data_IF_602530047766
#
_entry.id   IF_602530047766
#
_cell.length_a   1.000
_cell.length_b   1.000
_cell.length_c   1.000
_cell.angle_alpha   90.00
_cell.angle_beta   90.00
_cell.angle_gamma   90.00
#
_symmetry.space_group_name_H-M   'P 1'
#
loop_
_entity.id
_entity.type
_entity.pdbx_description
1 polymer ?
#
# COMPACT_ATOMS: atom_id res chain seq x y z
N UNK A 1 -6.69 11.87 3.16
CA UNK A 1 -7.88 11.25 2.75
C UNK A 1 -8.15 10.28 2.33
N UNK A 2 -8.70 9.12 2.09
CA UNK A 2 -8.85 8.43 1.03
C UNK A 2 -10.41 7.91 0.68
N UNK A 3 -10.74 8.03 -0.05
CA UNK A 3 -12.11 7.99 -0.69
C UNK A 3 -12.03 6.85 -1.88
N UNK A 4 -13.42 5.74 -2.16
CA UNK A 4 -13.60 5.12 -2.74
C UNK A 4 -14.99 5.35 -3.28
N UNK A 5 -15.55 5.34 -4.65
CA UNK A 5 -16.86 5.32 -5.01
C UNK A 5 -16.85 4.42 -6.02
N UNK A 6 -17.86 3.55 -5.70
CA UNK A 6 -18.75 2.21 -6.46
C UNK A 6 -17.56 1.52 -7.62
N UNK A 7 -16.73 1.03 -6.41
CA UNK A 7 -15.40 0.49 -6.95
C UNK A 7 -15.69 -1.00 -7.17
N UNK A 8 -15.64 -1.69 -8.19
CA UNK A 8 -15.30 -2.63 -8.59
C UNK A 8 -13.93 -3.79 -9.47
N UNK A 9 -13.79 -4.77 -8.70
CA UNK A 9 -12.85 -5.33 -9.54
C UNK A 9 -13.05 -6.24 -10.94
N UNK A 10 -11.52 -6.09 -11.54
CA UNK A 10 -12.01 -6.41 -12.75
C UNK A 10 -11.95 -7.81 -12.93
N UNK A 11 -13.75 -8.05 -13.43
CA UNK A 11 -14.32 -8.98 -13.13
C UNK A 11 -13.41 -10.43 -13.75
N UNK A 12 -13.17 -11.48 -13.17
CA UNK A 12 -13.51 -13.15 -13.64
C UNK A 12 -14.56 -13.56 -13.53
N UNK A 13 -14.77 -15.44 -13.36
CA UNK A 13 -16.04 -16.23 -13.10
C UNK A 13 -16.61 -15.12 -11.59
N UNK A 14 -15.84 -14.29 -11.19
CA UNK A 14 -16.09 -14.19 -9.88
C UNK A 14 -15.77 -12.40 -9.35
N UNK A 15 -16.97 -11.93 -9.37
CA UNK A 15 -16.80 -10.32 -8.67
C UNK A 15 -16.65 -10.48 -7.39
N UNK A 16 -15.40 -9.68 -6.93
CA UNK A 16 -15.00 -9.71 -5.47
C UNK A 16 -15.08 -8.55 -4.66
N UNK A 17 -15.16 -7.71 -5.65
CA UNK A 17 -15.64 -6.21 -5.12
C UNK A 17 -16.65 -5.59 -5.71
N UNK A 18 -17.78 -5.01 -5.03
CA UNK A 18 -18.83 -4.93 -6.00
C UNK A 18 -19.63 -3.61 -4.86
N UNK A 19 -19.22 -2.71 -6.03
CA UNK A 19 -19.84 -1.32 -5.52
C UNK A 19 -19.15 -0.58 -4.56
N UNK A 20 -17.81 -1.47 -4.01
CA UNK A 20 -17.34 -0.47 -2.90
C UNK A 20 -17.25 0.82 -2.29
N UNK A 21 -17.55 1.19 -1.62
CA UNK A 21 -17.40 2.88 -1.72
C UNK A 21 -17.40 3.20 0.07
N UNK A 22 -16.22 4.05 0.28
CA UNK A 22 -16.28 4.24 1.74
C UNK A 22 -15.09 5.32 1.99
N UNK A 23 -15.18 5.66 3.14
CA UNK A 23 -14.08 7.33 3.34
C UNK A 23 -13.24 7.04 4.28
N UNK A 24 -11.97 7.06 4.22
CA UNK A 24 -10.78 7.36 5.63
C UNK A 24 -10.31 8.62 5.84
N UNK A 25 -11.00 9.39 6.60
CA UNK A 25 -10.23 10.77 7.12
C UNK A 25 -8.89 10.82 7.56
N UNK A 26 -8.46 11.75 7.40
CA UNK A 26 -7.24 12.41 8.11
C UNK A 26 -6.86 11.58 9.50
N UNK A 27 -6.20 10.85 10.07
CA UNK A 27 -5.75 10.03 11.31
C UNK A 27 -7.21 9.00 11.84
N UNK A 28 -8.06 9.02 10.97
CA UNK A 28 -8.56 7.78 10.88
C UNK A 28 -8.19 6.25 10.73
N UNK A 29 -8.18 5.45 11.22
CA UNK A 29 -7.63 4.16 11.33
C UNK A 29 -9.34 3.01 11.09
N UNK A 30 -9.27 2.35 9.46
CA UNK A 30 -10.66 1.47 9.17
C UNK A 30 -9.80 0.25 9.28
N UNK A 31 -10.39 -0.90 9.67
CA UNK A 31 -10.62 -1.90 10.04
C UNK A 31 -11.77 -2.92 9.14
N UNK A 32 -10.80 -3.86 8.00
CA UNK A 32 -11.63 -4.43 7.14
C UNK A 32 -11.62 -6.09 8.10
N UNK A 33 -12.56 -6.34 8.06
CA UNK A 33 -12.83 -7.82 8.18
C UNK A 33 -13.90 -8.88 7.18
N UNK A 34 -13.48 -9.88 7.54
CA UNK A 34 -14.54 -11.10 6.91
C UNK A 34 -13.76 -12.07 6.71
N UNK A 35 -14.60 -12.92 5.93
CA UNK A 35 -14.01 -14.57 5.79
C UNK A 35 -12.84 -14.25 4.55
N UNK A 36 -11.96 -15.60 5.01
CA UNK A 36 -11.27 -15.72 3.94
C UNK A 36 -11.84 -15.89 2.18
N UNK A 37 -11.12 -15.26 0.98
CA UNK A 37 -11.60 -15.29 -0.13
C UNK A 37 -12.78 -13.72 -0.28
N UNK A 38 -13.12 -12.65 0.64
CA UNK A 38 -14.18 -12.33 0.60
C UNK A 38 -13.79 -10.95 0.37
N UNK A 39 -12.64 -10.73 -0.46
CA UNK A 39 -11.80 -9.62 -1.43
C UNK A 39 -10.64 -8.78 -0.93
N UNK A 40 -11.17 -8.61 0.67
CA UNK A 40 -9.90 -7.82 1.61
C UNK A 40 -8.88 -7.75 1.04
N UNK A 41 -7.91 -9.04 0.19
CA UNK A 41 -6.05 -8.58 -0.31
C UNK A 41 -6.72 -7.79 -1.54
N UNK A 42 -7.68 -8.63 -2.33
CA UNK A 42 -8.19 -7.63 -3.21
C UNK A 42 -8.43 -6.12 -3.85
N UNK A 43 -9.38 -5.31 -2.75
CA UNK A 43 -9.53 -4.27 -2.46
C UNK A 43 -8.33 -3.32 -1.87
N UNK A 44 -7.19 -3.83 -0.78
CA UNK A 44 -5.90 -3.42 -0.42
C UNK A 44 -5.10 -3.78 -1.96
N UNK A 45 -5.40 -4.48 -2.48
CA UNK A 45 -4.57 -4.56 -4.17
C UNK A 45 -4.77 -3.64 -5.19
N UNK A 46 -6.33 -3.20 -5.24
CA UNK A 46 -6.77 -1.98 -5.96
C UNK A 46 -6.44 -0.79 -5.74
N UNK A 47 -6.29 -0.67 -4.29
CA UNK A 47 -5.90 0.69 -3.76
C UNK A 47 -4.79 0.93 -3.78
N UNK A 48 -3.91 0.48 -4.01
CA UNK A 48 -2.50 0.54 -4.35
C UNK A 48 -2.05 0.55 -5.79
N UNK A 49 -2.87 -0.35 -6.45
CA UNK A 49 -2.82 0.30 -8.30
C UNK A 49 -1.90 -1.38 -8.63
N UNK A 50 -1.56 -2.34 -8.09
CA UNK A 50 -1.34 -3.98 -8.61
C UNK A 50 -2.64 -4.23 -9.25
N UNK A 51 -3.38 -4.13 -8.54
CA UNK A 51 -5.15 -4.41 -9.63
C UNK A 51 -5.61 -3.07 -10.45
N UNK A 52 -6.30 -3.29 -11.46
CA UNK A 52 -6.92 -2.53 -11.95
C UNK A 52 -8.93 -2.94 -11.32
N UNK A 53 -9.13 -1.45 -11.51
CA UNK A 53 -10.78 -1.52 -10.91
C UNK A 53 -11.62 -1.71 -12.57
N UNK A 54 -12.13 -1.80 -12.34
CA UNK A 54 -13.11 -2.17 -13.76
C UNK A 54 -14.01 -0.66 -13.92
N UNK A 55 -14.49 -0.06 -12.48
CA UNK A 55 -15.22 0.86 -12.55
C UNK A 55 -15.04 1.28 -11.21
N UNK A 56 -15.59 2.36 -10.87
CA UNK A 56 -15.87 3.23 -10.18
C UNK A 56 -14.34 4.14 -10.16
N UNK A 57 -14.31 4.97 -8.61
CA UNK A 57 -13.09 6.09 -8.68
C UNK A 57 -12.36 5.86 -7.32
N UNK A 58 -11.55 6.34 -7.77
CA UNK A 58 -10.70 6.38 -6.36
C UNK A 58 -9.86 7.77 -5.37
N UNK A 59 -10.14 8.36 -5.00
CA UNK A 59 -9.49 9.96 -4.56
C UNK A 59 -8.63 9.75 -3.19
N UNK A 60 -7.80 10.55 -3.23
CA UNK A 60 -6.63 10.36 -2.36
C UNK A 60 -6.60 11.84 -1.83
N UNK A 61 -6.61 12.81 -1.31
CA UNK A 61 -6.64 14.07 -0.61
C UNK A 61 -7.56 14.79 -1.78
N UNK A 62 -8.40 14.57 -2.42
CA UNK A 62 -9.46 14.91 -3.36
C UNK A 62 -9.05 15.14 -4.67
N UNK A 63 -7.89 13.89 -5.13
CA UNK A 63 -7.29 14.12 -6.28
C UNK A 63 -7.70 12.41 -6.58
N UNK A 64 -8.01 12.24 -7.88
CA UNK A 64 -9.01 11.63 -8.65
C UNK A 64 -7.51 10.69 -9.20
N UNK A 65 -7.13 9.42 -8.38
CA UNK A 65 -6.04 8.78 -8.50
C UNK A 65 -6.59 6.94 -9.17
N UNK A 66 -7.61 7.24 -9.88
CA UNK A 66 -8.30 6.06 -10.42
C UNK A 66 -6.87 5.48 -11.65
N UNK A 67 -6.69 6.42 -12.42
CA UNK A 67 -5.78 5.71 -13.53
C UNK A 67 -4.44 5.70 -13.23
N UNK A 68 -3.88 6.40 -11.82
CA UNK A 68 -2.45 6.13 -11.42
C UNK A 68 -2.27 4.43 -11.67
N UNK A 69 -0.90 4.77 -12.04
CA UNK A 69 0.10 3.27 -12.09
C UNK A 69 -0.04 3.16 -10.30
N UNK A 70 1.12 2.07 -10.19
CA UNK A 70 1.70 1.25 -8.60
C UNK A 70 2.80 2.62 -8.31
N UNK A 71 3.54 3.28 -9.20
CA UNK A 71 4.61 4.52 -9.32
C UNK A 71 3.68 5.84 -8.31
N UNK A 72 3.18 5.97 -9.43
CA UNK A 72 2.38 7.26 -9.19
C UNK A 72 1.49 7.26 -7.28
N UNK A 73 0.90 6.24 -7.57
CA UNK A 73 0.33 6.29 -6.25
C UNK A 73 1.10 6.06 -4.87
N UNK A 74 2.20 5.67 -4.96
CA UNK A 74 3.44 5.52 -4.19
C UNK A 74 4.13 6.79 -4.00
N UNK A 75 4.18 7.43 -4.93
CA UNK A 75 4.98 8.79 -5.06
C UNK A 75 3.64 9.79 -4.32
N UNK A 76 2.33 9.34 -4.60
CA UNK A 76 1.28 10.54 -3.91
C UNK A 76 0.75 10.04 -2.07
N UNK A 77 1.49 9.58 -1.70
CA UNK A 77 1.64 9.15 -0.05
C UNK A 77 1.05 7.38 0.16
N UNK A 78 0.87 6.73 -0.56
CA UNK A 78 0.05 5.45 -0.28
C UNK A 78 1.49 4.63 0.12
N UNK A 79 0.86 3.76 0.83
CA UNK A 79 2.51 3.21 0.88
C UNK A 79 1.19 1.44 1.41
N UNK A 80 2.12 0.01 1.25
CA UNK A 80 1.64 -0.91 1.52
C UNK A 80 2.41 -1.58 2.24
N UNK A 81 1.68 -2.62 3.06
CA UNK A 81 2.80 -3.93 3.54
C UNK A 81 2.07 -4.99 3.12
N UNK A 82 3.19 -5.76 2.60
CA UNK A 82 2.42 -7.01 1.99
C UNK A 82 2.42 -7.92 3.43
N UNK A 83 1.58 -9.03 3.03
CA UNK A 83 0.84 -10.13 3.37
C UNK A 83 2.19 -11.08 4.04
N UNK A 84 2.95 -11.43 2.97
CA UNK A 84 4.59 -12.16 2.91
C UNK A 84 5.49 -10.99 2.69
N UNK A 85 6.17 -10.31 3.46
CA UNK A 85 7.21 -9.85 3.24
C UNK A 85 8.31 -10.57 2.11
N UNK A 86 8.48 -9.38 0.54
CA UNK A 86 9.29 -10.05 -0.49
C UNK A 86 10.68 -9.64 0.12
N UNK A 87 11.46 -10.61 -0.45
CA UNK A 87 12.70 -10.83 -0.33
C UNK A 87 13.46 -10.36 -1.59
N UNK A 88 14.61 -9.60 -1.47
CA UNK A 88 15.74 -9.00 -2.26
C UNK A 88 16.69 -9.62 -2.34
N UNK A 89 17.26 -10.45 -3.09
CA UNK A 89 18.61 -11.05 -3.59
C UNK A 89 19.64 -9.87 -3.65
N UNK A 90 20.50 -9.82 -3.11
CA UNK A 90 21.87 -9.30 -2.64
C UNK A 90 21.68 -7.73 -2.37
N UNK A 91 20.75 -7.41 -1.85
CA UNK A 91 20.58 -6.15 -1.17
C UNK A 91 21.01 -5.95 0.01
N UNK A 92 21.34 -5.12 0.92
CA UNK A 92 21.57 -4.95 1.64
C UNK A 92 20.29 -4.29 2.54
N UNK A 93 19.93 -4.31 3.78
CA UNK A 93 19.21 -3.69 4.59
C UNK A 93 19.25 -1.92 4.68
N UNK A 94 20.36 -1.59 4.44
CA UNK A 94 20.97 -0.07 4.25
C UNK A 94 20.84 0.26 2.97
N UNK A 95 20.87 -1.02 2.07
CA UNK A 95 20.17 -0.30 0.60
C UNK A 95 18.85 -0.11 0.67
N UNK A 96 17.84 -1.18 1.37
CA UNK A 96 16.27 -1.06 1.23
C UNK A 96 16.38 0.04 1.35
N UNK A 97 16.95 0.60 2.66
CA UNK A 97 16.07 1.86 3.62
C UNK A 97 16.17 2.95 2.59
N UNK A 98 17.75 2.86 2.23
CA UNK A 98 17.64 4.12 1.22
C UNK A 98 16.84 4.41 0.01
N UNK A 99 16.63 3.29 -1.00
CA UNK A 99 15.67 2.98 -1.91
C UNK A 99 14.15 3.68 -1.19
N UNK A 100 14.11 3.48 -0.44
CA UNK A 100 12.59 3.64 0.54
C UNK A 100 12.82 4.95 0.95
N UNK A 101 13.71 5.40 1.03
CA UNK A 101 13.38 7.06 1.43
C UNK A 101 14.32 7.68 0.68
N UNK A 102 14.47 7.64 -1.01
CA UNK A 102 14.50 8.25 -1.81
C UNK A 102 15.93 9.06 -1.83
N UNK A 103 16.83 8.42 -1.16
CA UNK A 103 17.85 9.14 -0.56
C UNK A 103 18.91 8.22 -0.15
N UNK A 104 20.05 8.29 -0.37
CA UNK A 104 21.16 7.53 0.28
C UNK A 104 21.22 8.32 2.06
N UNK A 105 20.99 6.85 2.49
CA UNK A 105 20.77 7.22 4.19
C UNK A 105 22.06 6.63 4.56
N UNK A 106 22.88 7.70 5.83
CA UNK A 106 23.76 7.15 6.71
C UNK A 106 23.48 6.11 7.74
N UNK A 107 24.36 4.97 8.19
CA UNK A 107 24.36 4.65 8.98
C UNK A 107 23.62 4.28 10.33
N UNK A 108 23.65 6.03 10.39
CA UNK A 108 23.20 6.32 12.75
C UNK A 108 21.38 6.61 11.51
N UNK A 109 21.29 6.98 10.43
CA UNK A 109 20.16 7.15 10.17
C UNK A 109 19.22 5.81 10.06
N UNK A 110 19.83 4.70 9.66
CA UNK A 110 19.11 3.52 9.47
C UNK A 110 19.39 2.84 10.79
N UNK A 111 20.45 3.12 11.84
CA UNK A 111 19.95 2.33 12.86
C UNK A 111 18.94 3.27 13.57
N UNK A 112 18.45 4.64 13.41
CA UNK A 112 17.91 5.01 14.36
C UNK A 112 16.01 4.36 13.90
N UNK A 113 15.83 3.99 12.39
CA UNK A 113 14.69 3.21 11.88
C UNK A 113 14.42 2.17 12.07
N UNK A 114 15.89 1.60 12.17
CA UNK A 114 15.71 -0.40 12.61
C UNK A 114 15.34 -0.04 14.21
N UNK A 115 15.78 0.79 15.35
CA UNK A 115 15.06 0.85 16.88
C UNK A 115 14.16 1.20 16.53
N UNK A 116 13.46 2.23 16.19
CA UNK A 116 12.42 1.96 16.36
C UNK A 116 11.22 1.17 15.39
N UNK A 117 11.56 0.10 15.29
CA UNK A 117 10.91 -0.86 15.33
C UNK A 117 11.48 -2.56 16.01
N UNK A 118 12.26 -2.19 17.21
CA UNK A 118 12.92 -2.79 17.95
C UNK A 118 14.06 -3.98 17.39
N UNK A 119 14.78 -3.45 16.35
CA UNK A 119 15.58 -3.93 15.75
C UNK A 119 17.28 -3.81 15.92
N UNK A 120 17.98 -4.48 15.93
CA UNK A 120 19.69 -3.90 16.45
C UNK A 120 20.15 -3.73 15.28
N UNK A 121 20.62 -2.70 14.98
CA UNK A 121 21.58 -2.80 13.82
C UNK A 121 22.61 -3.32 13.33
N UNK A 122 23.22 -4.08 14.56
CA UNK A 122 24.47 -4.68 14.95
C UNK A 122 24.14 -6.22 13.95
N UNK A 123 22.93 -6.59 13.94
CA UNK A 123 22.45 -7.84 13.66
C UNK A 123 21.85 -7.90 12.15
N UNK A 124 21.55 -7.19 11.42
CA UNK A 124 21.36 -6.97 10.08
C UNK A 124 22.04 -5.77 8.83
#
# INVERSE_FOLDING_TARGET
MLRTEEVDDEGGKKCLLDHISFEVKDGEMLVITGPNGGGKSTLAKTLIGINKSESGKIYLNDVDITDYDINHRANAGIGYAFQQPPRFKGMTVMKLLSLSAGKELKREECCKLLSTVGLCANEY
#
